data_IF_294947159257
#
_entry.id   IF_294947159257
#
_cell.length_a   1.000
_cell.length_b   1.000
_cell.length_c   1.000
_cell.angle_alpha   90.00
_cell.angle_beta   90.00
_cell.angle_gamma   90.00
#
_symmetry.space_group_name_H-M   'P 1'
#
loop_
_entity.id
_entity.type
_entity.pdbx_description
1 polymer ?
#
# COMPACT_ATOMS: atom_id res chain seq x y z
N UNK A 1 10.64 -8.64 19.82
CA UNK A 1 11.69 -8.27 18.69
C UNK A 1 11.20 -7.04 18.08
N UNK A 2 11.61 -5.82 18.17
CA UNK A 2 10.97 -5.13 17.14
C UNK A 2 11.84 -5.26 16.13
N UNK A 3 11.08 -4.52 14.97
CA UNK A 3 11.61 -4.74 13.37
C UNK A 3 11.96 -2.98 13.28
N UNK A 4 13.32 -2.80 13.13
CA UNK A 4 13.32 -1.54 12.11
C UNK A 4 13.01 -0.87 11.26
N UNK A 5 12.62 -0.05 11.25
CA UNK A 5 12.37 0.12 9.51
C UNK A 5 13.54 1.50 9.44
N UNK A 6 13.57 1.26 8.01
CA UNK A 6 12.60 1.00 6.76
C UNK A 6 13.07 -0.80 6.86
N UNK A 7 12.63 -1.27 6.19
CA UNK A 7 12.24 -3.04 5.82
C UNK A 7 11.72 -3.44 4.77
N UNK A 8 12.73 -4.29 3.97
CA UNK A 8 12.13 -5.59 3.19
C UNK A 8 11.72 -6.55 2.86
N UNK A 9 12.29 -7.26 4.48
CA UNK A 9 11.97 -8.12 4.64
C UNK A 9 10.01 -8.81 4.10
N UNK A 10 10.29 -9.20 3.16
CA UNK A 10 8.93 -9.65 2.22
C UNK A 10 8.38 -10.58 3.36
N UNK A 11 8.84 -11.25 3.91
CA UNK A 11 7.83 -12.26 5.16
C UNK A 11 7.41 -11.69 5.94
N UNK A 12 8.08 -11.00 6.51
CA UNK A 12 7.41 -9.40 7.56
C UNK A 12 6.07 -8.68 7.21
N UNK A 13 6.58 -7.92 6.30
CA UNK A 13 5.71 -7.41 5.33
C UNK A 13 4.64 -7.58 5.04
N UNK A 14 4.48 -9.13 4.23
CA UNK A 14 3.53 -10.15 3.82
C UNK A 14 2.72 -10.00 5.21
N UNK A 15 3.30 -10.77 6.39
CA UNK A 15 2.41 -10.78 7.35
C UNK A 15 1.75 -9.41 8.00
N UNK A 16 1.56 -8.23 7.61
CA UNK A 16 1.26 -7.60 8.26
C UNK A 16 -0.26 -6.85 7.61
N UNK A 17 -0.69 -7.69 6.00
CA UNK A 17 -1.09 -7.43 5.52
C UNK A 17 -2.69 -9.04 5.37
N UNK A 18 -3.41 -9.08 4.73
CA UNK A 18 -4.56 -9.98 4.56
C UNK A 18 -4.21 -10.73 3.40
N UNK A 19 -3.79 -10.18 2.64
CA UNK A 19 -3.64 -10.34 1.08
C UNK A 19 -2.28 -11.68 0.90
N UNK A 20 -2.13 -12.47 -0.10
CA UNK A 20 -1.12 -13.55 0.15
C UNK A 20 -1.09 -13.52 -1.26
N UNK A 21 0.29 -14.14 -1.74
CA UNK A 21 0.50 -15.15 -3.47
C UNK A 21 -0.27 -15.37 -4.13
N UNK A 22 -0.78 -15.12 -5.31
CA UNK A 22 -0.35 -13.97 -5.72
C UNK A 22 0.03 -12.59 -5.86
N UNK A 23 -1.47 -12.02 -5.16
CA UNK A 23 -2.27 -10.57 -4.94
C UNK A 23 -1.01 -10.16 -4.26
N UNK A 24 -0.12 -10.30 -3.92
CA UNK A 24 0.85 -9.40 -2.84
C UNK A 24 1.50 -7.99 -3.64
N UNK A 25 1.09 -7.02 -3.29
CA UNK A 25 1.23 -5.58 -4.06
C UNK A 25 2.29 -4.46 -3.84
N UNK A 26 2.81 -5.62 -2.17
CA UNK A 26 3.63 -4.57 -1.35
C UNK A 26 4.70 -5.54 -0.89
N UNK A 27 5.90 -4.86 -0.76
CA UNK A 27 7.05 -5.72 -0.08
C UNK A 27 8.24 -4.68 0.94
N UNK A 28 7.88 -3.64 0.88
CA UNK A 28 9.02 -2.63 1.34
C UNK A 28 8.16 -1.55 2.64
N UNK A 29 8.55 -1.60 3.96
CA UNK A 29 8.02 -0.45 5.24
C UNK A 29 9.18 -0.16 4.97
N UNK A 30 9.00 1.42 4.81
CA UNK A 30 10.23 2.69 4.47
C UNK A 30 9.58 3.06 6.20
N UNK A 31 8.34 3.89 6.08
CA UNK A 31 8.16 4.67 7.29
C UNK A 31 7.03 4.78 7.99
N UNK A 32 6.66 5.09 9.07
CA UNK A 32 5.45 5.05 9.23
C UNK A 32 5.30 5.59 10.78
N UNK A 33 3.99 6.52 10.92
CA UNK A 33 3.88 6.89 11.90
C UNK A 33 2.11 6.84 12.37
N UNK A 34 1.36 7.56 13.14
CA UNK A 34 0.18 7.78 13.26
C UNK A 34 -0.70 7.64 12.16
N UNK A 35 -0.36 8.77 11.37
CA UNK A 35 -0.90 9.32 10.43
C UNK A 35 -0.30 8.99 8.90
N UNK A 36 0.72 8.83 9.01
CA UNK A 36 1.52 8.45 7.48
C UNK A 36 2.19 7.17 7.38
N UNK A 37 2.37 6.85 5.75
CA UNK A 37 3.02 5.61 6.23
C UNK A 37 3.85 5.23 4.85
N UNK A 38 5.25 4.95 4.34
CA UNK A 38 5.82 4.93 3.35
C UNK A 38 6.06 3.38 3.16
N UNK A 39 5.23 2.69 1.97
CA UNK A 39 5.69 1.45 1.25
C UNK A 39 6.84 1.56 0.07
N UNK A 40 7.10 0.56 -0.51
CA UNK A 40 7.61 0.27 -1.52
C UNK A 40 7.17 -1.22 -2.10
N UNK A 41 7.43 -0.89 -3.46
CA UNK A 41 7.04 -2.53 -4.75
C UNK A 41 7.92 -2.48 -5.58
N UNK A 42 8.55 -3.13 -5.90
CA UNK A 42 9.23 -3.78 -7.13
C UNK A 42 8.25 -4.32 -8.28
N UNK A 43 8.41 -3.71 -10.13
CA UNK A 43 7.27 -4.61 -10.56
C UNK A 43 8.89 -5.63 -11.61
N UNK A 44 7.71 -6.92 -10.89
CA UNK A 44 8.56 -7.83 -11.77
C UNK A 44 7.95 -8.58 -12.57
N UNK A 45 8.45 -8.96 -13.56
CA UNK A 45 8.12 -9.97 -14.76
C UNK A 45 6.88 -10.55 -14.32
N UNK A 46 6.72 -11.76 -13.95
CA UNK A 46 5.82 -12.58 -13.17
C UNK A 46 4.54 -11.88 -12.82
N UNK A 47 4.71 -10.61 -12.39
CA UNK A 47 3.61 -10.21 -11.52
C UNK A 47 1.56 -10.11 -12.52
N UNK A 48 1.21 -10.38 -11.91
CA UNK A 48 -0.42 -10.65 -11.89
C UNK A 48 -1.21 -9.52 -12.88
N UNK A 49 -0.36 -8.42 -12.27
CA UNK A 49 -0.90 -7.33 -12.91
C UNK A 49 -0.38 -6.54 -14.00
N UNK A 50 0.73 -7.52 -14.66
CA UNK A 50 1.75 -6.76 -15.36
C UNK A 50 1.21 -7.36 -17.12
N UNK A 51 0.60 -6.73 -18.05
CA UNK A 51 0.47 -6.61 -18.99
C UNK A 51 1.12 -6.05 -20.14
N UNK A 52 1.92 -6.48 -21.34
CA UNK A 52 2.74 -5.45 -22.13
C UNK A 52 3.94 -5.08 -21.83
N UNK A 53 4.67 -5.20 -20.65
CA UNK A 53 5.35 -4.57 -19.76
C UNK A 53 5.67 -3.63 -19.19
N UNK A 54 3.93 -3.51 -18.96
CA UNK A 54 3.54 -2.36 -17.82
C UNK A 54 2.84 -3.05 -16.88
N UNK A 55 2.85 -2.44 -15.38
CA UNK A 55 1.91 -2.57 -14.42
C UNK A 55 0.43 -1.86 -14.60
N UNK A 56 -0.38 -2.77 -14.85
CA UNK A 56 -1.93 -1.58 -14.94
C UNK A 56 -3.06 -1.34 -14.26
N UNK A 57 -3.38 -0.62 -14.17
CA UNK A 57 -3.84 0.88 -13.16
C UNK A 57 -4.23 0.01 -11.68
N UNK A 58 -5.08 -1.54 -12.39
CA UNK A 58 -6.12 -2.27 -11.20
C UNK A 58 -4.74 -2.39 -10.61
N UNK A 59 -3.51 -3.28 -10.79
CA UNK A 59 -2.46 -3.37 -9.81
C UNK A 59 -1.65 -1.68 -9.13
N UNK A 60 -1.46 -0.75 -9.46
CA UNK A 60 -1.24 0.61 -8.76
C UNK A 60 -2.53 0.83 -8.12
N UNK A 61 -3.91 0.29 -8.26
CA UNK A 61 -4.90 0.75 -7.26
C UNK A 61 -4.98 -0.69 -5.82
N UNK A 62 -4.00 -1.72 -6.17
CA UNK A 62 -4.01 -2.71 -5.17
C UNK A 62 -2.96 -2.69 -4.64
N UNK A 63 -1.92 -2.21 -5.14
CA UNK A 63 -0.52 -1.63 -4.23
C UNK A 63 -1.40 -0.49 -3.19
N UNK A 64 -1.87 0.70 -3.64
CA UNK A 64 -2.38 1.64 -2.84
C UNK A 64 -3.14 1.20 -1.61
N UNK A 65 -4.05 0.33 -2.11
CA UNK A 65 -4.96 0.08 -1.01
C UNK A 65 -4.25 -0.95 0.28
N UNK A 66 -3.50 -2.12 -0.38
CA UNK A 66 -2.59 -2.23 0.53
C UNK A 66 -1.32 -1.79 1.51
N UNK A 67 -0.72 -0.55 1.39
CA UNK A 67 -0.28 0.12 1.70
C UNK A 67 -1.45 0.97 2.68
N UNK A 68 -1.78 0.75 2.30
CA UNK A 68 -3.48 1.59 3.27
C UNK A 68 -3.36 0.13 4.69
N UNK A 69 -3.75 -0.76 4.43
CA UNK A 69 -3.96 -2.02 4.91
C UNK A 69 -2.24 -2.44 6.05
N UNK A 70 -1.48 -1.98 5.06
CA UNK A 70 -0.07 -2.56 5.76
C UNK A 70 -0.17 -0.95 6.98
N UNK A 71 -0.13 -0.07 7.01
CA UNK A 71 -0.56 1.08 7.86
C UNK A 71 -1.45 0.50 8.82
N UNK A 72 -2.56 -0.08 8.84
CA UNK A 72 -3.05 -0.75 10.07
C UNK A 72 -2.70 -1.89 10.57
N UNK A 73 -2.00 -3.15 9.39
CA UNK A 73 -1.18 -3.93 10.31
C UNK A 73 0.26 -3.58 11.39
N UNK A 74 0.60 -2.68 11.12
CA UNK A 74 2.13 -2.20 11.66
C UNK A 74 1.61 -1.44 12.64
N UNK A 75 0.04 -0.78 12.49
CA UNK A 75 -0.09 -0.48 14.11
C UNK A 75 -0.43 -1.41 14.91
N UNK A 76 -1.04 -2.58 14.28
CA UNK A 76 -1.59 -3.68 15.63
C UNK A 76 -0.01 -4.22 15.95
N UNK A 77 0.92 -4.48 15.11
CA UNK A 77 1.49 -5.06 15.32
C UNK A 77 2.34 -4.48 16.55
N UNK A 78 2.75 -3.01 16.60
CA UNK A 78 3.24 -2.14 17.58
C UNK A 78 2.23 -2.18 18.81
N UNK A 79 1.16 -2.57 18.81
CA UNK A 79 0.08 -2.91 19.75
C UNK A 79 0.06 -4.46 20.60
N UNK A 80 0.82 -5.15 19.92
CA UNK A 80 1.17 -6.95 20.25
C UNK A 80 -0.19 -7.53 20.10
N UNK A 81 -1.03 -6.34 18.85
CA UNK A 81 -2.29 -7.19 18.76
C UNK A 81 -2.71 -7.59 17.15
N UNK A 82 -3.98 -8.42 17.09
CA UNK A 82 -4.54 -8.67 15.90
C UNK A 82 -4.98 -7.59 15.05
N UNK A 83 -4.36 -7.07 13.62
CA UNK A 83 -5.50 -6.23 13.28
C UNK A 83 -6.53 -6.59 12.75
N UNK A 84 -7.44 -5.33 13.08
CA UNK A 84 -8.84 -5.95 12.37
C UNK A 84 -8.70 -6.16 10.45
N UNK A 85 -10.29 -6.54 10.12
CA UNK A 85 -9.90 -6.95 8.90
C UNK A 85 -10.38 -5.19 8.34
N UNK A 86 -10.17 -4.80 7.17
CA UNK A 86 -10.35 -3.84 6.72
C UNK A 86 -10.81 -3.49 5.27
N UNK A 87 -11.96 -3.13 4.68
CA UNK A 87 -12.33 -3.07 3.59
C UNK A 87 -12.40 -1.87 2.81
N UNK A 88 -12.06 -1.45 1.61
CA UNK A 88 -12.51 -0.91 1.18
C UNK A 88 -13.79 -0.15 1.00
N UNK A 89 -14.38 0.94 1.24
CA UNK A 89 -15.68 1.28 0.70
C UNK A 89 -16.05 1.77 0.35
N UNK A 90 -15.02 3.04 -0.05
CA UNK A 90 -14.84 3.86 -1.96
C UNK A 90 -13.72 4.28 -1.91
N UNK A 91 -13.48 4.48 -3.53
CA UNK A 91 -12.61 5.10 -3.94
C UNK A 91 -12.81 6.51 -4.41
N UNK A 92 -13.22 7.65 -3.98
CA UNK A 92 -13.06 8.33 -4.16
C UNK A 92 -12.77 9.06 -5.62
N UNK A 93 -11.59 8.93 -5.47
CA UNK A 93 -10.98 8.84 -6.99
C UNK A 93 -9.74 8.27 -7.70
N UNK A 94 -9.04 8.31 -8.42
CA UNK A 94 -7.89 7.68 -8.86
C UNK A 94 -7.84 7.89 -10.25
N UNK A 95 -6.20 8.48 -9.82
CA UNK A 95 -5.80 9.37 -11.45
C UNK A 95 -4.28 8.44 -11.40
N UNK A 96 -3.68 7.87 -12.96
CA UNK A 96 -2.54 7.62 -13.17
C UNK A 96 -2.23 8.10 -14.15
N UNK A 97 -1.26 8.90 -14.44
CA UNK A 97 -0.96 9.37 -15.50
C UNK A 97 0.39 9.02 -16.34
N UNK A 98 0.73 7.86 -15.72
CA UNK A 98 1.75 6.43 -16.31
C UNK A 98 2.08 5.60 -15.83
N UNK A 99 1.77 4.41 -16.77
CA UNK A 99 1.70 3.25 -15.82
C UNK A 99 3.22 2.30 -15.88
N UNK A 100 3.78 2.28 -14.24
CA UNK A 100 5.15 2.03 -14.50
C UNK A 100 5.30 0.31 -15.20
N UNK A 101 6.53 0.25 -15.31
CA UNK A 101 7.19 -0.93 -16.11
C UNK A 101 7.62 -1.75 -15.06
N UNK A 102 7.88 -2.84 -16.12
CA UNK A 102 8.77 -3.82 -15.11
C UNK A 102 10.02 -3.33 -14.66
N UNK A 103 10.47 -3.52 -13.60
CA UNK A 103 11.91 -3.19 -12.86
C UNK A 103 11.80 -1.67 -12.58
N UNK A 104 10.50 -1.06 -12.53
CA UNK A 104 10.27 0.41 -11.58
C UNK A 104 10.31 -0.13 -10.14
N UNK A 105 10.79 0.86 -9.61
CA UNK A 105 10.33 0.54 -8.20
C UNK A 105 9.14 1.97 -7.70
N UNK A 106 7.97 1.25 -7.01
CA UNK A 106 6.62 2.10 -6.87
C UNK A 106 7.68 2.37 -5.32
N UNK A 107 7.25 4.09 -5.19
CA UNK A 107 7.59 4.34 -3.56
C UNK A 107 5.56 5.31 -3.22
N UNK A 108 5.35 4.73 -2.37
CA UNK A 108 3.95 4.88 -1.76
C UNK A 108 4.03 5.88 -0.81
N UNK A 109 3.29 7.05 -0.35
CA UNK A 109 3.14 7.47 0.86
C UNK A 109 1.40 7.48 0.80
N UNK A 110 1.01 6.93 1.91
CA UNK A 110 -0.58 7.08 2.39
C UNK A 110 -0.69 7.99 3.56
N UNK A 111 -1.27 8.86 3.30
CA UNK A 111 -1.48 10.20 4.36
C UNK A 111 -2.39 9.70 4.93
N UNK A 112 -3.34 9.70 6.34
CA UNK A 112 -4.26 9.48 6.94
C UNK A 112 -4.90 10.87 6.90
N UNK A 113 -6.18 11.35 6.33
CA UNK A 113 -6.92 13.10 6.40
C UNK A 113 -7.86 12.59 7.50
N UNK A 114 -8.64 11.91 8.18
CA UNK A 114 -9.44 11.75 8.87
C UNK A 114 -9.81 10.41 9.30
N UNK A 115 -10.47 10.37 10.11
CA UNK A 115 -10.84 9.13 10.85
C UNK A 115 -12.01 8.81 11.77
N UNK A 116 -13.35 8.78 11.57
CA UNK A 116 -14.33 8.94 12.05
C UNK A 116 -15.04 7.41 12.21
N UNK A 117 -15.08 7.16 13.48
CA UNK A 117 -16.26 6.09 13.44
C UNK A 117 -15.76 4.42 12.99
N UNK A 118 -14.85 4.63 12.69
CA UNK A 118 -14.15 3.02 11.87
C UNK A 118 -13.76 3.42 10.22
N UNK A 119 -13.92 4.27 9.78
CA UNK A 119 -14.37 5.37 8.25
C UNK A 119 -12.74 5.96 8.28
N UNK A 120 -11.86 5.67 7.53
CA UNK A 120 -10.57 6.38 7.97
C UNK A 120 -10.75 6.96 6.11
N UNK A 121 -10.36 7.87 6.03
CA UNK A 121 -10.28 8.70 4.84
C UNK A 121 -8.49 8.70 4.60
N UNK A 122 -8.20 8.29 3.75
CA UNK A 122 -6.61 8.25 3.25
C UNK A 122 -6.57 8.99 1.93
N UNK A 123 -5.27 9.59 1.56
CA UNK A 123 -4.65 10.45 0.34
C UNK A 123 -3.63 9.11 0.01
N UNK A 124 -3.63 9.12 -0.98
CA UNK A 124 -2.18 8.24 -1.37
C UNK A 124 -1.46 8.55 -2.55
N UNK A 125 -0.27 8.56 -2.44
CA UNK A 125 0.64 8.72 -3.60
C UNK A 125 1.53 8.34 -4.10
N UNK A 126 2.12 7.95 -5.59
CA UNK A 126 3.02 6.69 -6.11
C UNK A 126 3.93 7.52 -6.86
N UNK A 127 5.06 7.25 -6.53
CA UNK A 127 6.28 8.00 -7.04
C UNK A 127 6.89 7.03 -8.02
N UNK A 128 7.67 6.96 -9.15
CA UNK A 128 8.77 6.15 -9.53
C UNK A 128 9.81 7.45 -9.94
N UNK A 129 11.05 7.41 -9.46
CA UNK A 129 12.32 8.35 -9.77
C UNK A 129 11.66 9.58 -9.45
N UNK A 130 10.93 9.70 -8.44
CA UNK A 130 10.70 11.23 -7.39
C UNK A 130 9.39 11.83 -8.20
N UNK A 131 9.07 10.99 -9.81
CA UNK A 131 7.93 11.52 -10.45
C UNK A 131 6.57 11.06 -10.10
N UNK A 132 5.74 11.89 -9.27
CA UNK A 132 4.25 10.90 -9.30
C UNK A 132 3.65 10.70 -10.50
N UNK A 133 2.97 9.30 -10.29
CA UNK A 133 2.46 8.39 -11.42
C UNK A 133 1.34 8.31 -11.13
N UNK A 134 1.03 8.51 -10.18
CA UNK A 134 -0.51 7.86 -9.28
C UNK A 134 -1.02 8.29 -8.48
N UNK A 135 -2.39 9.18 -8.33
CA UNK A 135 -3.27 9.34 -6.87
C UNK A 135 -4.59 8.69 -6.63
N UNK A 136 -4.56 8.65 -6.07
CA UNK A 136 -5.96 8.62 -5.08
C UNK A 136 -6.50 8.66 -3.88
N UNK A 137 -7.73 8.76 -3.53
CA UNK A 137 -8.34 8.70 -2.12
C UNK A 137 -9.29 7.36 -1.86
N UNK A 138 -9.29 7.64 -0.75
CA UNK A 138 -10.07 6.05 -0.18
C UNK A 138 -9.92 6.29 0.62
N UNK A 139 -11.40 5.52 1.46
CA UNK A 139 -12.25 5.82 2.33
C UNK A 139 -12.01 3.93 2.71
N UNK A 140 -11.73 3.39 3.53
CA UNK A 140 -11.56 2.34 4.56
C UNK A 140 -11.65 1.87 5.62
N UNK A 141 -12.86 0.99 5.81
CA UNK A 141 -13.55 0.46 7.15
C UNK A 141 -13.19 -0.80 7.82
N UNK A 142 -13.02 -0.64 8.93
CA UNK A 142 -12.42 -1.78 9.68
C UNK A 142 -13.68 -1.96 10.68
N UNK A 143 -13.82 -3.39 10.52
CA UNK A 143 -14.87 -4.20 11.16
C UNK A 143 -14.50 -4.56 12.51
#
# INVERSE_FOLDING_TARGET
MEINLPTSDKNFVESLIPQKFPFVMVHELTAYSENHLVSGFTIKEDNLFVQNGNFQASGLIEHQAQSVALHTGYKYYLLGKDAPTGYIGAIKFFEAESLPKIGDKLKTEAAILNEVMGVTLVEITTKVNDTVIAKSQMKTVVK
#
